data_IF_696939182292
#
_entry.id   IF_696939182292
#
_cell.length_a   1.000
_cell.length_b   1.000
_cell.length_c   1.000
_cell.angle_alpha   90.00
_cell.angle_beta   90.00
_cell.angle_gamma   90.00
#
_symmetry.space_group_name_H-M   'P 1'
#
loop_
_entity.id
_entity.type
_entity.pdbx_description
1 polymer ?
#
# COMPACT_ATOMS: atom_id res chain seq x y z
N UNK A 1 -19.37 -1.38 0.27
CA UNK A 1 -17.70 -1.40 1.21
C UNK A 1 -16.74 -1.95 0.06
N UNK A 2 -16.79 -2.95 0.15
CA UNK A 2 -15.23 -3.22 -0.64
C UNK A 2 -14.91 -2.08 -1.77
N UNK A 3 -15.94 -1.86 -3.04
CA UNK A 3 -15.83 -1.08 -3.55
C UNK A 3 -15.29 0.75 -3.15
N UNK A 4 -16.05 1.44 -2.19
CA UNK A 4 -15.99 2.51 -1.90
C UNK A 4 -14.25 2.37 -1.11
N UNK A 5 -13.83 1.44 -0.16
CA UNK A 5 -12.24 1.04 -0.10
C UNK A 5 -11.37 0.82 -1.55
N UNK A 6 -11.91 0.43 -2.32
CA UNK A 6 -11.03 0.25 -3.66
C UNK A 6 -10.51 1.87 -4.74
N UNK A 7 -11.88 2.38 -4.64
CA UNK A 7 -11.71 3.87 -4.71
C UNK A 7 -10.99 5.00 -4.12
N UNK A 8 -10.95 5.10 -2.88
CA UNK A 8 -10.45 5.50 -1.85
C UNK A 8 -9.02 5.06 -2.20
N UNK A 9 -8.58 4.17 -2.56
CA UNK A 9 -7.14 3.48 -2.44
C UNK A 9 -6.31 3.89 -4.05
N UNK A 10 -7.16 3.91 -5.24
CA UNK A 10 -7.38 4.52 -6.48
C UNK A 10 -6.55 5.98 -6.28
N UNK A 11 -7.89 6.81 -5.65
CA UNK A 11 -7.68 8.10 -5.21
C UNK A 11 -6.60 8.67 -4.59
N UNK A 12 -6.23 7.77 -3.60
CA UNK A 12 -4.53 7.97 -2.58
C UNK A 12 -3.78 7.69 -3.10
N UNK A 13 -3.39 6.84 -3.70
CA UNK A 13 -2.64 5.89 -4.67
C UNK A 13 -2.30 5.35 -6.15
N UNK A 14 -2.62 6.63 -6.98
CA UNK A 14 -3.16 6.16 -8.26
C UNK A 14 -2.02 5.44 -8.71
N UNK A 15 -2.70 5.36 -10.12
CA UNK A 15 -1.53 3.79 -10.68
C UNK A 15 -0.10 4.61 -11.33
N UNK A 16 0.14 5.60 -11.36
CA UNK A 16 1.19 7.15 -12.19
C UNK A 16 2.09 6.91 -10.96
N UNK A 17 1.55 7.19 -9.47
CA UNK A 17 2.07 7.01 -8.19
C UNK A 17 2.84 5.84 -7.70
N UNK A 18 1.82 4.90 -8.05
CA UNK A 18 1.94 3.02 -7.20
C UNK A 18 3.07 2.86 -8.56
N UNK A 19 3.25 2.78 -10.08
CA UNK A 19 4.52 2.58 -10.90
C UNK A 19 5.60 3.26 -10.26
N UNK A 20 5.75 4.63 -10.01
CA UNK A 20 6.73 5.20 -9.28
C UNK A 20 7.57 4.57 -8.10
N UNK A 21 6.30 4.46 -7.37
CA UNK A 21 6.82 3.74 -5.59
C UNK A 21 7.13 2.24 -6.19
N UNK A 22 6.92 1.57 -7.21
CA UNK A 22 7.25 -0.10 -7.39
C UNK A 22 8.61 0.42 -7.64
N UNK A 23 9.43 1.33 -7.94
CA UNK A 23 10.95 1.57 -8.54
C UNK A 23 11.19 1.70 -7.59
N UNK A 24 11.21 1.64 -6.38
CA UNK A 24 12.27 2.23 -5.07
C UNK A 24 11.54 1.61 -3.81
N UNK A 25 10.37 0.86 -3.74
CA UNK A 25 10.01 0.35 -2.45
C UNK A 25 10.99 -0.94 -2.34
N UNK A 26 11.54 -1.47 -1.65
CA UNK A 26 12.25 -2.89 -1.09
C UNK A 26 11.37 -4.19 -1.64
N UNK A 27 12.02 -4.93 -1.92
CA UNK A 27 10.96 -6.41 -1.65
C UNK A 27 11.29 -6.89 -0.27
N UNK A 28 9.50 -7.34 -0.24
CA UNK A 28 9.24 -8.06 1.08
C UNK A 28 10.39 -8.84 1.44
N UNK A 29 10.79 -8.62 3.07
CA UNK A 29 11.54 -9.63 3.31
C UNK A 29 11.08 -11.34 3.56
N UNK A 30 11.47 -12.09 3.01
CA UNK A 30 11.13 -13.42 3.73
C UNK A 30 10.80 -13.91 4.88
N UNK A 31 9.80 -14.35 5.35
CA UNK A 31 9.74 -14.75 6.93
C UNK A 31 10.40 -16.42 6.87
N UNK A 32 11.19 -16.37 7.74
CA UNK A 32 11.73 -17.45 8.06
C UNK A 32 10.50 -18.38 9.24
N UNK A 33 10.05 -17.48 10.02
CA UNK A 33 9.06 -17.70 10.78
C UNK A 33 7.80 -16.95 10.45
N UNK A 34 6.18 -18.04 10.56
CA UNK A 34 5.19 -17.60 9.94
C UNK A 34 4.20 -16.96 11.20
N UNK A 35 4.85 -16.14 11.95
CA UNK A 35 4.39 -15.64 12.93
C UNK A 35 3.76 -14.22 13.05
N UNK A 36 2.85 -13.58 13.93
CA UNK A 36 2.58 -12.65 13.89
C UNK A 36 1.36 -12.18 12.87
N UNK A 37 1.25 -10.87 12.27
CA UNK A 37 0.03 -10.01 11.55
C UNK A 37 0.50 -10.35 10.00
N UNK A 38 -0.50 -10.87 9.48
CA UNK A 38 -0.37 -10.69 8.13
C UNK A 38 0.11 -9.25 7.63
N UNK A 39 1.03 -9.06 6.39
CA UNK A 39 1.23 -8.02 5.80
C UNK A 39 -0.07 -7.30 5.02
N UNK A 40 -0.35 -6.02 5.22
CA UNK A 40 -1.48 -5.81 4.04
C UNK A 40 -0.49 -5.22 3.12
N UNK A 41 -1.58 -5.38 1.80
CA UNK A 41 -0.95 -5.09 0.69
C UNK A 41 -0.10 -3.58 0.91
N UNK A 42 0.82 -3.32 -0.35
CA UNK A 42 1.83 -2.27 -0.83
C UNK A 42 1.11 -1.08 -0.90
N UNK A 43 0.18 -1.26 -2.01
CA UNK A 43 -0.66 -0.35 -2.71
C UNK A 43 -1.73 0.06 -1.36
N UNK A 44 -2.18 0.02 -0.41
CA UNK A 44 -3.33 0.58 0.38
C UNK A 44 -2.17 1.20 1.64
N UNK A 45 -0.97 0.55 1.94
CA UNK A 45 -0.16 1.08 2.71
C UNK A 45 0.08 2.12 1.97
N UNK A 46 0.54 2.60 0.76
CA UNK A 46 1.12 3.50 0.18
C UNK A 46 -0.25 4.79 0.20
N UNK A 47 -1.36 4.43 0.13
CA UNK A 47 -2.92 5.36 0.52
C UNK A 47 -2.84 5.71 1.63
N UNK A 48 -2.54 4.93 3.01
CA UNK A 48 -2.54 4.80 4.15
C UNK A 48 -1.68 6.21 4.42
N UNK A 49 -0.22 6.12 3.41
CA UNK A 49 0.75 6.98 4.22
C UNK A 49 0.40 8.21 3.29
N UNK A 50 0.26 8.19 2.46
CA UNK A 50 -0.74 9.73 1.51
C UNK A 50 -1.70 10.44 2.33
N UNK A 51 -2.92 9.86 3.10
CA UNK A 51 -3.72 9.98 3.69
C UNK A 51 -2.95 10.97 4.83
N UNK A 52 -2.27 9.97 5.59
CA UNK A 52 -1.48 10.66 6.89
C UNK A 52 -0.56 11.86 6.47
N UNK A 53 -0.04 11.99 5.43
CA UNK A 53 1.14 12.97 5.03
C UNK A 53 0.35 14.32 4.64
N UNK A 54 -0.96 14.04 4.13
CA UNK A 54 -2.26 15.31 3.38
C UNK A 54 -3.21 15.43 4.19
N UNK A 55 -3.54 14.81 5.41
CA UNK A 55 -4.32 15.60 6.25
C UNK A 55 -3.81 16.21 7.61
#
# INVERSE_FOLDING_TARGET
>A
MLSVVVGIIERLAPDELWELFQRVVPEAPSRPQGGGRRRHGDREVLAAIVFVATS
#
